data_IF_435581198435
#
_entry.id   IF_435581198435
#
_cell.length_a   1.000
_cell.length_b   1.000
_cell.length_c   1.000
_cell.angle_alpha   90.00
_cell.angle_beta   90.00
_cell.angle_gamma   90.00
#
_symmetry.space_group_name_H-M   'P 1'
#
loop_
_entity.id
_entity.type
_entity.pdbx_description
1 polymer ?
#
# COMPACT_ATOMS: atom_id res chain seq x y z
N UNK A 1 -6.49 -2.90 -19.14
CA UNK A 1 -7.04 -3.33 -18.16
C UNK A 1 -6.21 -4.90 -17.43
N UNK A 2 -5.96 -4.37 -16.29
CA UNK A 2 -5.25 -5.30 -15.55
C UNK A 2 -5.78 -6.52 -13.99
N UNK A 3 -5.49 -7.66 -14.62
CA UNK A 3 -6.44 -8.33 -13.05
C UNK A 3 -5.58 -8.57 -11.83
N UNK A 4 -5.78 -8.57 -10.70
CA UNK A 4 -5.22 -8.46 -9.51
C UNK A 4 -5.41 -9.26 -8.41
N UNK A 5 -4.24 -10.32 -8.19
CA UNK A 5 -4.56 -10.95 -7.26
C UNK A 5 -3.45 -10.95 -6.15
N UNK A 6 -3.81 -11.30 -4.91
CA UNK A 6 -3.45 -11.07 -3.76
C UNK A 6 -3.53 -12.73 -3.02
N UNK A 7 -2.04 -12.74 -2.05
CA UNK A 7 -2.10 -13.78 -1.40
C UNK A 7 -1.56 -13.52 0.18
N UNK A 8 -1.78 -14.22 1.14
CA UNK A 8 -1.30 -13.61 2.16
C UNK A 8 -0.22 -15.34 2.63
N UNK A 9 0.53 -15.13 3.62
CA UNK A 9 1.76 -16.11 3.51
C UNK A 9 2.50 -15.79 5.21
N UNK A 10 2.47 -16.86 5.46
CA UNK A 10 3.53 -17.19 6.74
C UNK A 10 4.71 -16.36 6.34
N UNK A 11 5.24 -15.31 7.17
CA UNK A 11 6.27 -14.99 6.97
C UNK A 11 7.76 -15.34 7.21
N UNK A 12 7.68 -16.47 7.78
CA UNK A 12 8.35 -17.62 8.05
C UNK A 12 8.88 -18.20 6.75
N UNK A 13 7.98 -18.53 6.07
CA UNK A 13 8.15 -19.04 4.66
C UNK A 13 8.37 -18.31 3.55
N UNK A 14 8.69 -16.61 3.80
CA UNK A 14 9.42 -15.79 2.63
C UNK A 14 10.49 -16.33 1.60
N UNK A 15 11.28 -17.36 2.46
CA UNK A 15 12.12 -17.54 1.33
C UNK A 15 12.00 -18.78 0.72
N UNK A 16 10.79 -19.55 0.69
CA UNK A 16 10.14 -20.25 0.30
C UNK A 16 9.13 -19.72 -0.91
N UNK A 17 8.74 -18.79 -0.53
CA UNK A 17 7.72 -18.56 -1.38
C UNK A 17 8.90 -17.54 -2.49
N UNK A 18 10.26 -16.88 -2.30
CA UNK A 18 11.07 -16.54 -3.17
C UNK A 18 11.70 -17.08 -4.01
N UNK A 19 12.07 -18.18 -3.55
CA UNK A 19 12.49 -19.55 -4.18
C UNK A 19 11.28 -20.10 -5.60
N UNK A 20 10.59 -20.27 -5.20
CA UNK A 20 9.25 -20.50 -5.59
C UNK A 20 8.98 -19.91 -6.90
N UNK A 21 9.26 -18.55 -6.45
CA UNK A 21 8.33 -17.39 -7.02
C UNK A 21 10.00 -17.48 -8.77
N UNK A 22 11.08 -17.25 -7.94
CA UNK A 22 12.15 -17.25 -8.72
C UNK A 22 12.09 -18.56 -9.92
N UNK A 23 11.82 -19.67 -9.79
CA UNK A 23 11.86 -20.81 -10.35
C UNK A 23 10.71 -21.08 -10.92
N UNK A 24 10.17 -20.78 -10.47
CA UNK A 24 8.52 -20.51 -11.66
C UNK A 24 8.66 -20.24 -13.17
N UNK A 25 7.77 -21.23 -14.46
CA UNK A 25 8.25 -21.06 -15.04
C UNK A 25 7.53 -19.49 -16.05
N UNK A 26 7.45 -18.68 -14.87
CA UNK A 26 6.99 -17.20 -15.52
C UNK A 26 8.30 -16.22 -15.93
N UNK A 27 9.28 -16.89 -15.64
CA UNK A 27 10.73 -16.63 -15.84
C UNK A 27 10.87 -14.83 -15.05
N UNK A 28 10.45 -14.88 -13.96
CA UNK A 28 10.61 -13.85 -13.09
C UNK A 28 11.71 -13.07 -12.49
N UNK A 29 11.91 -11.85 -12.69
CA UNK A 29 13.56 -11.31 -12.54
C UNK A 29 13.21 -9.92 -11.48
N UNK A 30 13.92 -9.52 -10.99
CA UNK A 30 14.04 -8.85 -10.16
C UNK A 30 13.85 -7.19 -11.12
N UNK A 31 12.65 -6.42 -10.80
CA UNK A 31 12.85 -5.53 -11.79
C UNK A 31 12.95 -3.85 -11.57
N UNK A 32 12.54 -3.61 -9.99
CA UNK A 32 13.24 -2.85 -9.08
C UNK A 32 14.39 -2.86 -8.46
N UNK A 33 14.92 -2.04 -7.70
CA UNK A 33 16.21 -2.30 -5.75
C UNK A 33 14.66 -2.73 -4.88
N UNK A 34 14.82 -3.38 -4.35
CA UNK A 34 14.07 -3.21 -2.86
C UNK A 34 13.86 -2.00 -2.25
N UNK A 35 12.77 -1.43 -1.40
CA UNK A 35 12.67 -0.49 -1.17
C UNK A 35 11.28 -0.53 0.07
N UNK A 36 11.59 -0.11 1.15
CA UNK A 36 10.79 0.21 2.38
C UNK A 36 9.34 1.56 1.43
N UNK A 37 8.00 1.00 1.64
CA UNK A 37 7.11 1.58 0.89
C UNK A 37 6.23 2.59 2.33
N UNK A 38 6.23 3.82 2.70
CA UNK A 38 5.93 4.49 3.44
C UNK A 38 4.52 4.95 3.15
N UNK A 39 3.25 4.73 3.93
CA UNK A 39 1.97 5.41 3.61
C UNK A 39 1.09 5.91 4.65
N UNK A 40 0.92 7.21 4.79
CA UNK A 40 -0.18 7.29 6.08
C UNK A 40 -1.48 8.01 5.04
N UNK A 41 -2.69 7.13 5.70
CA UNK A 41 -3.30 7.09 5.13
C UNK A 41 -4.78 8.25 5.60
N UNK A 42 -5.50 9.34 4.99
CA UNK A 42 -6.66 10.41 5.38
C UNK A 42 -7.65 9.02 5.01
N UNK A 43 -8.81 9.66 6.24
CA UNK A 43 -9.60 9.83 6.08
C UNK A 43 -11.12 10.70 6.78
N UNK A 44 -12.33 9.99 6.63
CA UNK A 44 -13.27 10.65 7.87
C UNK A 44 -12.79 10.32 9.40
N UNK A 45 -13.16 11.32 9.74
CA UNK A 45 -13.64 10.84 11.43
C UNK A 45 -13.93 9.07 11.63
N UNK A 46 -15.31 8.82 11.12
CA UNK A 46 -16.09 7.92 11.34
C UNK A 46 -15.03 6.95 10.44
N UNK A 47 -13.90 6.77 9.42
CA UNK A 47 -13.31 5.86 8.92
C UNK A 47 -14.28 5.24 7.54
N UNK A 48 -15.04 6.45 6.87
CA UNK A 48 -15.93 6.08 5.74
C UNK A 48 -15.15 5.20 5.01
N UNK A 49 -14.10 5.56 4.38
CA UNK A 49 -13.17 5.17 3.32
C UNK A 49 -12.76 3.80 3.58
N UNK A 50 -12.75 3.35 4.67
CA UNK A 50 -11.99 2.03 5.65
C UNK A 50 -13.42 1.33 5.43
N UNK A 51 -14.88 1.42 5.82
CA UNK A 51 -15.95 1.37 6.00
C UNK A 51 -16.35 1.12 4.11
N UNK A 52 -16.49 1.69 3.64
CA UNK A 52 -16.79 1.47 2.08
C UNK A 52 -16.10 0.47 1.45
N UNK A 53 -14.87 0.11 1.69
CA UNK A 53 -13.84 -1.03 1.40
C UNK A 53 -14.16 -2.17 2.21
N UNK A 54 -14.73 -2.50 3.43
CA UNK A 54 -15.53 -4.05 4.00
C UNK A 54 -16.48 -3.91 3.42
N UNK A 55 -17.60 -3.03 3.70
CA UNK A 55 -19.11 -3.41 2.73
C UNK A 55 -18.72 -3.15 0.82
N UNK A 56 -17.78 -3.18 0.47
CA UNK A 56 -17.77 -3.54 -0.74
C UNK A 56 -17.90 -2.72 -1.24
N UNK A 57 -18.27 -1.23 -0.98
CA UNK A 57 -19.22 -0.72 -2.26
C UNK A 57 -18.58 -0.66 -3.32
N UNK A 58 -19.63 -0.08 -4.95
CA UNK A 58 -19.04 -0.03 -5.80
C UNK A 58 -18.21 1.26 -6.30
N UNK A 59 -18.64 2.45 -5.75
CA UNK A 59 -18.10 3.64 -5.36
C UNK A 59 -17.34 3.81 -4.00
N UNK A 60 -16.12 3.66 -4.30
CA UNK A 60 -15.08 4.26 -3.03
C UNK A 60 -13.64 4.52 -3.76
N UNK A 61 -13.09 5.53 -3.21
CA UNK A 61 -11.83 5.95 -2.74
C UNK A 61 -10.98 5.94 -1.71
N UNK A 62 -9.65 5.84 -1.94
CA UNK A 62 -8.76 6.15 -0.55
C UNK A 62 -7.71 7.13 -1.07
N UNK A 63 -7.25 7.76 -0.28
CA UNK A 63 -6.23 9.12 -0.23
C UNK A 63 -5.35 8.78 0.87
N UNK A 64 -3.88 8.83 0.23
CA UNK A 64 -2.88 8.28 1.62
C UNK A 64 -1.74 9.07 0.56
N UNK A 65 -0.73 9.42 1.31
CA UNK A 65 0.35 10.59 1.39
C UNK A 65 1.18 9.05 1.33
N UNK A 66 2.69 9.11 0.52
CA UNK A 66 3.18 8.53 0.16
C UNK A 66 4.67 8.22 0.14
N UNK A 67 5.72 7.80 0.39
CA UNK A 67 7.21 8.06 0.36
C UNK A 67 7.99 7.01 0.37
N UNK A 68 9.40 6.74 0.06
CA UNK A 68 10.13 5.61 -0.49
C UNK A 68 11.10 5.87 0.60
N UNK A 69 12.27 4.74 1.14
CA UNK A 69 13.11 4.58 1.69
C UNK A 69 14.09 3.27 1.14
N UNK A 70 15.23 3.35 1.56
CA UNK A 70 16.21 2.01 1.45
C UNK A 70 15.92 1.44 3.02
N UNK A 71 16.32 2.07 3.80
CA UNK A 71 16.43 1.72 4.83
C UNK A 71 15.09 1.53 5.66
N UNK A 72 14.81 0.98 6.39
CA UNK A 72 13.31 1.24 7.64
C UNK A 72 14.09 1.83 9.05
N UNK A 73 13.35 2.97 8.41
CA UNK A 73 13.29 3.78 9.28
C UNK A 73 12.29 4.95 9.34
N UNK A 74 11.81 5.95 10.68
CA UNK A 74 10.60 6.86 10.15
C UNK A 74 11.06 8.76 9.79
N UNK A 75 12.44 8.75 9.66
CA UNK A 75 13.22 9.60 9.38
C UNK A 75 12.82 10.37 8.18
N UNK A 76 12.25 11.28 8.12
CA UNK A 76 12.12 12.12 6.84
C UNK A 76 13.52 13.03 6.88
N UNK A 77 14.16 12.89 5.77
CA UNK A 77 15.15 13.85 5.14
C UNK A 77 14.36 15.30 4.67
N UNK A 78 15.32 16.42 4.23
CA UNK A 78 14.77 17.55 3.90
C UNK A 78 14.38 16.94 2.41
N UNK A 79 15.04 15.98 1.78
CA UNK A 79 14.24 15.55 0.38
C UNK A 79 13.55 14.34 0.08
N UNK A 80 12.84 14.41 1.02
CA UNK A 80 12.12 13.43 0.75
C UNK A 80 10.69 13.71 0.25
N UNK A 81 10.63 12.86 -1.00
CA UNK A 81 9.43 13.05 -2.18
C UNK A 81 8.12 12.36 -1.56
N UNK A 82 7.56 13.33 -1.48
CA UNK A 82 6.19 12.73 -0.69
C UNK A 82 5.47 12.73 -2.33
N UNK A 83 3.90 11.66 -2.43
CA UNK A 83 3.15 11.62 -3.34
C UNK A 83 2.07 11.62 -2.88
N UNK A 84 1.26 12.35 -3.11
CA UNK A 84 -0.26 12.08 -2.54
C UNK A 84 -1.00 11.18 -3.80
N UNK A 85 -1.38 9.96 -3.44
CA UNK A 85 -1.95 8.83 -4.30
C UNK A 85 -3.59 8.72 -3.49
N UNK A 86 -4.46 8.99 -4.78
CA UNK A 86 -5.95 8.75 -4.72
C UNK A 86 -6.08 7.57 -5.13
N UNK A 87 -6.68 6.48 -4.68
CA UNK A 87 -7.11 5.49 -5.55
C UNK A 87 -8.68 5.51 -5.48
N UNK A 88 -9.07 5.63 -6.63
CA UNK A 88 -10.64 5.34 -7.26
C UNK A 88 -11.21 3.83 -7.59
N UNK A 89 -12.29 3.97 -6.82
CA UNK A 89 -12.97 2.18 -7.70
C UNK A 89 -14.53 3.00 -7.96
N UNK A 90 -14.86 2.63 -8.97
CA UNK A 90 -15.90 2.50 -9.38
C UNK A 90 -16.70 1.06 -10.35
N UNK A 91 -17.27 0.39 -9.63
CA UNK A 91 -17.54 -1.27 -10.15
C UNK A 91 -16.02 -1.89 -10.45
N UNK A 92 -16.01 -2.39 -11.15
CA UNK A 92 -14.36 -3.42 -11.81
C UNK A 92 -13.69 -2.33 -12.28
N UNK A 93 -14.11 -1.00 -12.07
CA UNK A 93 -12.71 0.03 -13.12
C UNK A 93 -11.74 0.36 -11.70
N UNK A 94 -10.46 0.94 -12.12
CA UNK A 94 -9.83 0.76 -10.85
C UNK A 94 -8.94 2.44 -11.32
N UNK A 95 -8.46 3.48 -10.90
CA UNK A 95 -7.58 4.76 -11.27
C UNK A 95 -7.08 4.84 -10.13
N UNK A 96 -6.10 5.48 -10.32
CA UNK A 96 -4.67 5.77 -9.64
C UNK A 96 -4.41 6.92 -10.12
N UNK A 97 -5.01 8.35 -8.72
CA UNK A 97 -4.56 9.72 -9.72
C UNK A 97 -2.76 9.71 -8.64
N UNK A 98 -2.68 10.52 -9.33
CA UNK A 98 -1.07 10.67 -8.52
C UNK A 98 -0.60 11.98 -8.68
N UNK A 99 -0.37 13.16 -7.61
CA UNK A 99 0.37 14.26 -7.51
C UNK A 99 1.51 14.25 -6.88
N UNK A 100 3.01 14.94 -7.06
CA UNK A 100 3.73 15.09 -6.14
C UNK A 100 3.33 16.49 -5.13
N UNK A 101 3.79 16.35 -3.72
CA UNK A 101 3.75 17.27 -2.50
C UNK A 101 4.47 17.66 -2.22
N UNK A 102 4.88 18.75 -1.96
CA UNK A 102 6.48 19.06 -1.17
C UNK A 102 5.57 19.11 0.42
N UNK A 103 6.40 18.46 1.20
CA UNK A 103 5.87 19.12 2.95
C UNK A 103 6.98 18.77 3.89
N UNK A 104 6.91 20.61 4.01
CA UNK A 104 8.08 20.86 5.14
C UNK A 104 8.24 20.27 5.99
N UNK A 105 9.07 19.97 7.49
CA UNK A 105 9.07 19.35 8.30
C UNK A 105 7.93 20.33 9.58
N UNK A 106 7.94 21.49 9.35
CA UNK A 106 7.18 22.18 9.96
C UNK A 106 5.59 21.97 9.86
N UNK A 107 5.50 21.38 8.69
CA UNK A 107 4.00 21.26 8.37
C UNK A 107 3.89 19.46 8.61
N UNK A 108 4.86 18.91 8.38
CA UNK A 108 4.71 17.08 8.98
C UNK A 108 4.92 16.96 11.03
N UNK A 109 5.23 18.04 11.51
CA UNK A 109 4.94 18.23 12.93
C UNK A 109 3.72 18.86 13.44
N UNK A 110 3.05 19.60 12.36
CA UNK A 110 1.95 20.67 12.88
C UNK A 110 0.95 19.40 12.85
N UNK A 111 -0.88 19.92 13.60
CA UNK A 111 -2.14 19.36 13.68
C UNK A 111 -2.36 18.79 12.18
N UNK A 112 -3.01 17.47 11.97
CA UNK A 112 -3.68 16.64 11.42
C UNK A 112 -4.10 17.55 10.08
N UNK A 113 -5.42 18.74 10.63
CA UNK A 113 -5.89 19.34 10.12
C UNK A 113 -4.86 20.76 9.10
N UNK A 114 -4.03 20.62 9.94
CA UNK A 114 -3.32 21.47 9.16
C UNK A 114 -2.10 21.23 8.12
N UNK A 115 -1.75 19.55 8.31
CA UNK A 115 -1.32 19.10 7.16
C UNK A 115 -2.12 18.72 6.18
N UNK A 116 -3.55 17.80 6.04
CA UNK A 116 -4.48 18.16 5.29
C UNK A 116 -4.64 19.18 4.40
N UNK A 117 -5.05 20.37 5.10
CA UNK A 117 -5.05 21.66 4.56
C UNK A 117 -4.03 21.68 3.68
N UNK A 118 -2.63 21.88 4.00
CA UNK A 118 -1.20 22.14 3.74
C UNK A 118 -1.53 21.15 1.56
N UNK A 119 -1.90 20.11 2.33
CA UNK A 119 -1.62 19.09 1.14
C UNK A 119 -2.76 19.36 0.23
N UNK A 120 -4.12 19.66 0.33
CA UNK A 120 -5.06 20.21 -0.08
C UNK A 120 -4.97 21.44 -1.06
N UNK A 121 -4.11 22.47 -0.40
CA UNK A 121 -3.87 23.52 -1.15
C UNK A 121 -2.98 23.30 -2.70
N UNK A 122 -2.57 21.85 -2.47
CA UNK A 122 -1.31 21.95 -3.84
C UNK A 122 -2.16 21.31 -4.78
N UNK A 123 -3.58 20.69 -4.82
CA UNK A 123 -3.56 20.06 -5.79
C UNK A 123 -4.52 20.64 -6.49
N UNK A 124 -4.78 19.84 -7.83
CA UNK A 124 -5.96 20.36 -9.05
C UNK A 124 -7.24 20.72 -8.30
N UNK A 125 -8.03 21.80 -8.61
CA UNK A 125 -9.08 22.05 -8.16
C UNK A 125 -10.44 20.74 -7.92
N UNK A 126 -10.17 19.79 -9.12
CA UNK A 126 -10.98 18.65 -9.32
C UNK A 126 -10.89 17.55 -8.36
N UNK A 127 -9.47 17.73 -7.56
CA UNK A 127 -9.11 16.53 -7.23
C UNK A 127 -9.53 16.97 -5.49
N UNK A 128 -9.07 18.10 -5.14
CA UNK A 128 -9.67 18.85 -3.57
C UNK A 128 -10.77 18.01 -3.21
N UNK A 129 -11.86 17.56 -4.10
CA UNK A 129 -13.22 16.92 -3.04
C UNK A 129 -13.42 15.87 -2.57
N UNK A 130 -12.17 14.88 -3.03
CA UNK A 130 -11.56 13.84 -2.27
C UNK A 130 -10.59 13.85 -0.57
N UNK A 131 -9.85 14.91 -0.60
CA UNK A 131 -9.38 15.14 1.15
C UNK A 131 -10.28 16.53 1.34
N UNK A 132 -11.12 16.70 0.84
CA UNK A 132 -11.72 17.72 1.61
C UNK A 132 -12.70 17.26 2.85
N UNK A 133 -12.82 15.74 2.50
CA UNK A 133 -13.52 15.00 3.54
C UNK A 133 -13.09 14.35 4.26
N UNK A 134 -11.31 14.71 4.43
CA UNK A 134 -10.86 13.92 4.93
C UNK A 134 -10.37 14.87 6.22
N UNK A 135 -10.69 14.05 7.68
CA UNK A 135 -10.43 15.28 8.63
C UNK A 135 -8.90 14.51 9.76
N UNK A 136 -8.91 13.00 9.30
CA UNK A 136 -8.10 12.59 10.30
C UNK A 136 -6.57 11.86 9.17
N UNK A 137 -5.89 12.02 9.68
CA UNK A 137 -4.38 10.99 9.39
C UNK A 137 -4.97 9.31 10.15
N UNK A 138 -5.62 8.81 9.60
CA UNK A 138 -5.81 7.39 9.99
C UNK A 138 -5.39 6.63 10.37
N UNK A 139 -4.11 6.24 9.58
CA UNK A 139 -2.91 5.04 9.84
C UNK A 139 -2.00 5.16 8.91
N UNK A 140 -1.10 5.07 9.75
CA UNK A 140 0.51 4.80 9.34
C UNK A 140 0.79 3.56 8.76
N UNK A 141 1.38 3.08 7.48
CA UNK A 141 2.26 1.62 7.02
C UNK A 141 3.40 1.81 6.55
N UNK A 142 4.54 1.15 7.22
CA UNK A 142 5.34 0.77 6.29
C UNK A 142 5.88 -0.79 6.24
N UNK A 143 6.45 -0.95 4.92
CA UNK A 143 6.52 -2.22 4.86
C UNK A 143 7.33 -2.24 3.66
N UNK A 144 8.92 -3.23 3.83
CA UNK A 144 9.16 -3.82 2.69
C UNK A 144 9.12 -4.47 1.25
N UNK A 145 9.16 -3.82 -0.03
CA UNK A 145 8.75 -4.39 -1.03
C UNK A 145 9.87 -4.62 -1.97
N UNK A 146 9.94 -6.34 -2.25
CA UNK A 146 10.52 -7.13 -3.40
C UNK A 146 9.40 -6.54 -5.09
N UNK A 147 10.11 -6.25 -5.93
CA UNK A 147 9.54 -6.09 -7.26
C UNK A 147 10.41 -7.20 -8.45
N UNK A 148 9.16 -7.87 -8.69
CA UNK A 148 9.55 -8.76 -9.44
C UNK A 148 8.77 -8.52 -11.15
N UNK A 149 9.42 -8.97 -12.30
CA UNK A 149 8.49 -8.92 -13.40
C UNK A 149 8.99 -10.38 -14.44
N UNK A 150 7.74 -10.87 -15.45
CA UNK A 150 8.39 -11.66 -16.46
C UNK A 150 8.52 -11.64 -16.92
N UNK A 151 9.50 -12.02 -18.26
CA UNK A 151 10.38 -11.90 -19.30
C UNK A 151 9.33 -11.69 -20.37
N UNK A 152 7.92 -12.14 -20.26
CA UNK A 152 7.33 -12.67 -22.04
C UNK A 152 6.05 -12.22 -21.59
N UNK A 153 5.79 -11.89 -19.78
CA UNK A 153 4.21 -11.78 -19.81
C UNK A 153 3.85 -10.40 -19.37
N UNK A 154 4.44 -9.84 -19.22
CA UNK A 154 4.12 -8.63 -18.24
C UNK A 154 3.66 -8.55 -17.09
N UNK A 155 3.73 -9.75 -16.52
CA UNK A 155 3.23 -9.76 -15.18
C UNK A 155 4.17 -9.18 -14.08
N UNK A 156 3.29 -8.70 -13.37
CA UNK A 156 3.92 -7.67 -12.09
C UNK A 156 3.89 -8.66 -10.81
N UNK A 157 4.70 -8.67 -10.31
CA UNK A 157 4.72 -9.48 -9.24
C UNK A 157 5.32 -8.74 -8.06
N UNK A 158 4.96 -8.37 -6.72
CA UNK A 158 5.98 -7.84 -5.49
C UNK A 158 5.41 -8.58 -4.10
N UNK A 159 6.09 -8.70 -3.75
CA UNK A 159 6.57 -9.28 -2.36
C UNK A 159 6.57 -8.35 -1.25
N UNK A 160 5.38 -8.31 -0.37
CA UNK A 160 5.66 -7.38 0.64
C UNK A 160 5.58 -7.87 2.14
N UNK A 161 6.76 -7.54 2.81
CA UNK A 161 7.40 -7.77 4.04
C UNK A 161 7.51 -6.89 5.03
N UNK A 162 7.41 -7.52 6.44
CA UNK A 162 7.91 -6.40 7.48
C UNK A 162 6.77 -5.08 7.62
N UNK A 163 5.99 -5.74 7.45
CA UNK A 163 4.07 -5.00 7.12
C UNK A 163 4.26 -4.67 8.78
N UNK A 164 4.31 -3.11 9.36
CA UNK A 164 4.18 -2.49 10.17
C UNK A 164 2.81 -1.58 9.82
N UNK A 165 2.26 -1.25 11.21
CA UNK A 165 0.91 -0.78 10.92
C UNK A 165 1.32 0.56 12.24
N UNK A 166 0.82 1.73 12.52
CA UNK A 166 1.38 2.61 13.40
C UNK A 166 -0.21 3.69 13.21
N UNK A 167 -0.29 4.12 14.69
CA UNK A 167 -0.76 5.54 14.60
C UNK A 167 -0.18 6.99 14.21
N UNK A 168 -0.52 7.35 13.17
CA UNK A 168 -0.03 9.04 12.93
C UNK A 168 -0.11 9.74 13.64
N UNK A 169 -1.55 9.68 14.56
CA UNK A 169 -1.65 10.62 15.94
C UNK A 169 -0.10 10.99 16.63
N UNK A 170 0.23 10.15 16.82
CA UNK A 170 1.83 9.86 17.60
C UNK A 170 3.19 10.45 16.90
N UNK A 171 3.13 10.83 16.07
CA UNK A 171 4.05 11.47 14.64
C UNK A 171 5.05 12.51 15.65
N UNK A 172 4.40 13.12 16.43
CA UNK A 172 4.82 14.57 17.24
C UNK A 172 6.05 13.86 17.69
N UNK A 173 6.55 12.75 18.15
CA UNK A 173 7.65 12.40 19.22
C UNK A 173 8.63 11.31 19.24
N UNK A 174 9.80 11.38 18.48
CA UNK A 174 10.53 10.49 17.98
C UNK A 174 10.43 9.05 18.78
N UNK A 175 10.58 9.23 20.45
CA UNK A 175 10.46 8.16 21.52
C UNK A 175 9.03 7.44 20.95
N UNK A 176 7.72 7.76 20.60
CA UNK A 176 6.75 7.12 20.71
C UNK A 176 6.46 6.39 19.22
N UNK A 177 7.20 6.27 18.29
CA UNK A 177 7.41 5.54 16.91
C UNK A 177 7.32 3.69 17.54
N UNK A 178 8.25 3.57 18.55
CA UNK A 178 8.26 2.46 18.53
C UNK A 178 7.81 1.64 19.57
N UNK A 179 6.93 2.27 20.35
CA UNK A 179 5.67 2.07 21.08
C UNK A 179 3.94 1.44 21.12
N UNK A 180 3.84 1.74 19.28
CA UNK A 180 2.55 1.47 19.20
C UNK A 180 2.68 0.97 17.96
N UNK A 181 3.20 0.18 17.26
CA UNK A 181 3.59 -0.43 16.48
C UNK A 181 3.53 -1.61 16.38
N UNK A 182 2.40 -1.80 15.02
CA UNK A 182 1.98 -3.47 15.20
C UNK A 182 2.32 -4.84 13.70
N UNK A 183 3.62 -5.06 13.98
CA UNK A 183 4.64 -5.85 13.27
C UNK A 183 3.45 -7.39 12.66
N UNK A 184 3.19 -7.61 11.57
CA UNK A 184 2.67 -8.66 11.17
C UNK A 184 3.51 -9.79 11.00
N UNK A 185 3.12 -11.07 11.77
CA UNK A 185 3.59 -11.96 11.07
C UNK A 185 3.30 -12.60 9.89
N UNK A 186 3.08 -12.28 8.47
CA UNK A 186 2.99 -12.17 7.50
C UNK A 186 2.71 -11.02 6.33
N UNK A 187 2.79 -11.78 5.37
CA UNK A 187 3.98 -11.20 3.78
C UNK A 187 2.56 -11.15 2.98
N UNK A 188 2.76 -10.50 2.23
CA UNK A 188 1.42 -10.40 0.78
C UNK A 188 2.25 -10.83 -0.39
N UNK A 189 2.06 -11.44 -1.30
CA UNK A 189 2.06 -11.80 -2.44
C UNK A 189 1.55 -10.56 -3.38
N UNK A 190 1.45 -9.82 -4.15
CA UNK A 190 0.62 -9.19 -5.16
C UNK A 190 0.82 -9.25 -6.75
N UNK A 191 0.07 -9.92 -7.14
CA UNK A 191 0.27 -10.63 -8.77
C UNK A 191 -0.91 -9.57 -9.36
N UNK A 192 -0.05 -8.86 -10.72
CA UNK A 192 -1.01 -8.08 -11.54
C UNK A 192 -0.75 -8.72 -13.02
N UNK A 193 -1.49 -8.92 -13.75
CA UNK A 193 -1.51 -10.13 -15.17
C UNK A 193 -2.56 -8.73 -16.07
N UNK A 194 -1.97 -8.56 -17.40
CA UNK A 194 -2.58 -8.25 -18.17
C UNK A 194 -3.92 -9.43 -19.01
N UNK A 195 -4.75 -8.32 -19.19
CA UNK A 195 -6.20 -9.17 -19.55
C UNK A 195 -5.88 -10.31 -19.93
N UNK A 196 -5.53 -10.77 -21.40
CA UNK A 196 -4.98 -11.42 -22.29
C UNK A 196 -4.26 -12.35 -21.62
N UNK A 197 -3.19 -12.30 -20.96
CA UNK A 197 -2.26 -13.43 -20.50
C UNK A 197 -3.12 -13.94 -19.16
N UNK A 198 -3.97 -13.36 -18.26
CA UNK A 198 -4.57 -14.13 -17.58
C UNK A 198 -5.59 -14.96 -18.17
N UNK A 199 -5.91 -15.26 -19.11
CA UNK A 199 -6.99 -15.97 -20.21
C UNK A 199 -5.92 -17.38 -20.67
N UNK A 200 -4.79 -16.82 -21.02
CA UNK A 200 -3.79 -18.09 -21.56
C UNK A 200 -3.20 -18.85 -20.48
N UNK A 201 -2.48 -18.00 -19.52
CA UNK A 201 -1.69 -19.07 -18.16
C UNK A 201 -2.96 -19.40 -17.45
N UNK A 202 -3.01 -20.49 -17.95
CA UNK A 202 -4.58 -21.21 -17.48
C UNK A 202 -3.45 -22.22 -16.06
N UNK A 203 -3.84 -21.51 -14.17
CA UNK A 203 -4.10 -22.64 -13.36
C UNK A 203 -2.82 -23.12 -13.22
N UNK A 204 -1.89 -24.15 -13.86
CA UNK A 204 -0.72 -24.69 -13.63
C UNK A 204 0.27 -23.81 -13.36
N UNK A 205 0.70 -22.93 -13.80
CA UNK A 205 1.89 -22.09 -13.74
C UNK A 205 1.63 -21.49 -12.23
N UNK A 206 0.60 -21.22 -11.80
CA UNK A 206 0.49 -20.36 -10.67
C UNK A 206 -0.20 -21.21 -9.61
N UNK A 207 -0.41 -22.78 -9.92
CA UNK A 207 -0.59 -23.45 -9.42
C UNK A 207 0.67 -24.00 -8.14
N UNK A 208 1.65 -23.90 -8.87
CA UNK A 208 3.12 -23.79 -7.79
C UNK A 208 3.19 -23.22 -6.68
N UNK A 209 2.84 -22.12 -6.97
CA UNK A 209 2.71 -20.64 -5.46
C UNK A 209 1.55 -20.77 -4.98
N UNK A 210 0.49 -21.06 -5.37
CA UNK A 210 -1.03 -21.04 -5.08
C UNK A 210 -1.27 -22.43 -3.86
N UNK A 211 -1.13 -23.43 -4.25
CA UNK A 211 -1.30 -24.22 -3.56
C UNK A 211 -0.78 -24.24 -1.79
N UNK A 212 0.53 -23.04 -1.45
CA UNK A 212 0.62 -22.95 0.12
C UNK A 212 0.46 -21.36 0.37
N UNK A 213 -0.70 -20.91 -0.21
CA UNK A 213 -1.33 -19.05 -0.17
C UNK A 213 -2.17 -19.16 -0.22
N UNK A 214 -3.36 -18.70 0.50
CA UNK A 214 -4.52 -18.09 0.41
C UNK A 214 -4.64 -17.47 -0.55
N UNK A 215 -5.54 -17.28 -1.41
CA UNK A 215 -5.91 -15.82 -2.44
C UNK A 215 -7.22 -15.05 -1.16
N UNK A 216 -7.07 -13.54 -1.07
CA UNK A 216 -7.95 -12.94 -0.71
C UNK A 216 -7.94 -11.69 -0.72
N UNK A 217 -8.67 -11.17 0.07
CA UNK A 217 -8.87 -10.03 -0.42
C UNK A 217 -7.87 -9.13 0.41
N UNK A 218 -7.02 -8.61 0.69
CA UNK A 218 -5.92 -8.11 1.79
C UNK A 218 -6.25 -6.35 1.08
N UNK A 219 -6.47 -6.00 2.13
CA UNK A 219 -6.35 -4.09 2.08
C UNK A 219 -5.26 -3.92 3.47
N UNK A 220 -3.96 -3.64 3.36
CA UNK A 220 -3.22 -2.97 4.40
C UNK A 220 -4.19 -2.16 5.05
N UNK A 221 -4.86 -0.55 4.39
CA UNK A 221 -5.44 -0.22 5.10
C UNK A 221 -6.28 -0.54 6.02
N UNK A 222 -7.63 -1.54 5.69
CA UNK A 222 -8.16 -2.03 6.42
C UNK A 222 -8.35 -3.05 7.22
N UNK A 223 -7.22 -3.70 7.29
CA UNK A 223 -6.30 -4.52 8.37
C UNK A 223 -5.77 -3.95 9.35
N UNK A 224 -4.71 -2.73 8.91
CA UNK A 224 -4.07 -1.75 9.86
C UNK A 224 -5.13 -1.11 10.64
N UNK A 225 -6.10 -0.45 9.87
CA UNK A 225 -7.05 0.47 10.88
C UNK A 225 -7.62 -0.67 11.71
N UNK A 226 -8.17 -1.56 11.58
CA UNK A 226 -8.91 -2.35 12.46
C UNK A 226 -7.71 -2.83 13.80
N UNK A 227 -6.16 -3.16 13.51
CA UNK A 227 -5.54 -3.42 14.30
C UNK A 227 -5.10 -2.39 15.09
N UNK A 228 -5.12 -1.20 14.73
CA UNK A 228 -4.71 0.10 15.65
C UNK A 228 -5.41 0.61 16.46
N UNK A 229 -7.00 0.05 16.23
CA UNK A 229 -7.98 0.56 17.04
C UNK A 229 -8.69 -0.20 17.63
N UNK A 230 -8.24 -1.50 18.46
CA UNK A 230 -8.45 -2.59 19.06
C UNK A 230 -7.81 -1.87 20.33
#
# INVERSE_FOLDING_TARGET
MRYEKKYTFDINEIEKIRNDLRNSKLGLSQSFPDRFNHSIYFDSFNYDAAIDNISGQSKRYKVRLRWYSELFNYNLDENTQFQLEIKLKRNSLSEKIVHPVNLPREILTSSEISIINYVSKQLPIEHKPYICHCTNLSLGVIYKREYLLSKGYDIRVTIDSKINYWNPLKFNTEKQYFSNNYETEYGVVEMKYPKDVYESIKHEDLNLITNQITPGRHSKYVVGSILINK
#
